data_IF_563343887575
#
_entry.id   IF_563343887575
#
_cell.length_a   1.000
_cell.length_b   1.000
_cell.length_c   1.000
_cell.angle_alpha   90.00
_cell.angle_beta   90.00
_cell.angle_gamma   90.00
#
_symmetry.space_group_name_H-M   'P 1'
#
loop_
_entity.id
_entity.type
_entity.pdbx_description
1 polymer ?
#
# COMPACT_ATOMS: atom_id res chain seq x y z
N UNK A 1 16.92 22.26 -8.08
CA UNK A 1 15.81 22.65 -8.09
C UNK A 1 14.08 22.19 -8.37
N UNK A 2 13.79 21.77 -8.74
CA UNK A 2 12.37 21.20 -8.28
C UNK A 2 11.87 20.97 -7.40
N UNK A 3 12.40 20.11 -6.38
CA UNK A 3 12.03 19.73 -5.27
C UNK A 3 11.94 20.81 -4.24
N UNK A 4 12.52 21.71 -4.08
CA UNK A 4 12.48 23.03 -3.35
C UNK A 4 11.03 23.99 -3.98
N UNK A 5 11.11 24.39 -4.86
CA UNK A 5 9.60 24.80 -5.43
C UNK A 5 8.04 24.18 -4.99
N UNK A 6 8.34 23.20 -5.34
CA UNK A 6 7.26 22.12 -4.90
C UNK A 6 6.89 21.92 -3.34
N UNK A 7 8.22 22.15 -2.22
CA UNK A 7 7.88 22.25 -0.95
C UNK A 7 7.38 23.58 -0.45
N UNK A 8 7.90 24.27 -1.14
CA UNK A 8 7.49 26.01 -0.85
C UNK A 8 6.12 26.11 -1.33
N UNK A 9 5.48 25.67 -2.19
CA UNK A 9 4.21 25.56 -2.30
C UNK A 9 3.04 24.50 -2.01
N UNK A 10 4.11 23.68 -1.23
CA UNK A 10 3.19 22.21 -0.03
C UNK A 10 3.20 23.30 0.97
N UNK A 11 4.09 23.89 1.48
CA UNK A 11 4.27 24.30 2.43
C UNK A 11 3.31 25.92 2.61
N UNK A 12 3.14 26.24 1.71
CA UNK A 12 1.31 27.26 1.75
C UNK A 12 0.25 26.86 1.18
N UNK A 13 0.19 25.66 0.56
CA UNK A 13 -1.08 25.14 0.66
C UNK A 13 -1.65 24.57 2.49
N UNK A 14 -0.58 24.02 2.58
CA UNK A 14 -0.68 23.27 4.29
C UNK A 14 -1.47 24.38 5.42
N UNK A 15 -3.02 23.64 5.23
CA UNK A 15 -3.74 24.98 6.35
C UNK A 15 -3.22 24.94 7.44
N UNK A 16 -2.75 23.72 8.28
CA UNK A 16 -2.89 23.27 9.71
C UNK A 16 -1.08 23.43 9.97
N UNK A 17 -0.17 24.45 10.52
CA UNK A 17 1.08 23.99 10.44
C UNK A 17 1.82 23.12 11.54
N UNK A 18 0.41 22.53 12.43
CA UNK A 18 1.01 20.92 13.08
C UNK A 18 1.68 20.11 12.24
N UNK A 19 1.05 20.28 11.11
CA UNK A 19 1.63 18.79 10.14
C UNK A 19 2.61 19.29 8.97
N UNK A 20 3.09 20.19 9.50
CA UNK A 20 4.75 20.33 8.43
C UNK A 20 5.48 19.73 9.15
N UNK A 21 5.30 19.12 9.76
CA UNK A 21 6.96 17.73 10.10
C UNK A 21 6.45 16.61 8.86
N UNK A 22 5.40 16.33 8.31
CA UNK A 22 5.00 15.41 6.67
C UNK A 22 6.02 16.04 5.62
N UNK A 23 6.73 17.13 5.41
CA UNK A 23 7.13 17.67 4.53
C UNK A 23 8.90 17.99 4.82
N UNK A 24 9.36 17.63 6.28
CA UNK A 24 10.55 17.24 6.29
C UNK A 24 11.39 16.31 5.27
N UNK A 25 12.88 15.80 5.03
CA UNK A 25 13.22 14.83 5.21
C UNK A 25 13.06 13.83 5.84
N UNK A 26 12.44 12.49 4.85
CA UNK A 26 12.35 11.43 5.58
C UNK A 26 13.71 10.98 6.13
N UNK A 27 13.84 9.79 7.41
CA UNK A 27 14.63 9.44 8.22
C UNK A 27 15.57 8.46 6.88
N UNK A 28 17.04 7.99 7.03
CA UNK A 28 17.19 7.56 6.19
C UNK A 28 16.86 6.13 6.40
N UNK A 29 16.63 4.89 5.61
CA UNK A 29 16.76 3.46 5.67
C UNK A 29 15.31 3.21 6.26
N UNK A 30 14.13 4.07 6.16
CA UNK A 30 12.68 4.10 6.65
C UNK A 30 11.70 4.13 5.61
N UNK A 31 10.90 3.32 5.94
CA UNK A 31 9.61 3.53 5.10
C UNK A 31 8.14 3.06 6.53
N UNK A 32 7.31 3.64 5.51
CA UNK A 32 5.94 2.97 6.25
C UNK A 32 4.97 1.68 5.50
N UNK A 33 4.45 0.69 5.68
CA UNK A 33 3.73 0.08 4.61
C UNK A 33 2.41 0.78 5.58
N UNK A 34 1.30 0.67 4.27
CA UNK A 34 0.06 1.32 4.29
C UNK A 34 -0.44 0.83 3.45
N UNK A 35 -2.01 0.28 4.03
CA UNK A 35 -3.00 -0.60 3.45
C UNK A 35 -4.31 0.02 3.88
N UNK A 36 -5.51 -0.03 3.52
CA UNK A 36 -6.78 0.57 3.61
C UNK A 36 -7.59 -0.22 2.85
N UNK A 37 -8.48 -0.93 3.85
CA UNK A 37 -9.91 -1.47 3.24
C UNK A 37 -11.06 -0.42 3.34
N UNK A 38 -11.56 -0.62 2.13
CA UNK A 38 -12.55 0.04 1.90
C UNK A 38 -14.24 0.06 1.17
N UNK A 39 -15.34 0.56 1.49
CA UNK A 39 -16.08 0.29 0.91
C UNK A 39 -16.69 -0.04 -0.49
N UNK A 40 -15.61 0.15 -1.40
CA UNK A 40 -15.99 -0.39 -2.64
C UNK A 40 -14.23 0.43 -3.06
N UNK A 41 -14.27 0.23 -4.84
CA UNK A 41 -13.03 0.89 -5.38
C UNK A 41 -12.86 2.31 -6.19
N UNK A 42 -14.14 3.06 -5.88
CA UNK A 42 -13.83 4.64 -6.45
C UNK A 42 -13.49 5.50 -5.28
N UNK A 43 -12.61 5.93 -5.12
CA UNK A 43 -11.84 7.11 -3.76
C UNK A 43 -12.55 7.80 -4.42
N UNK A 44 -13.51 8.41 -5.13
CA UNK A 44 -14.49 9.81 -4.80
C UNK A 44 -15.51 9.78 -4.41
N UNK A 45 -15.86 8.32 -3.81
CA UNK A 45 -17.69 7.98 -3.59
C UNK A 45 -17.58 7.04 -2.25
N UNK A 46 -16.30 6.28 -2.59
CA UNK A 46 -16.31 5.30 -1.39
C UNK A 46 -15.50 5.70 0.33
N UNK A 47 -15.53 5.19 0.89
CA UNK A 47 -14.79 5.54 2.48
C UNK A 47 -14.15 4.24 2.76
N UNK A 48 -13.41 5.13 3.70
CA UNK A 48 -12.45 4.00 4.37
C UNK A 48 -12.63 3.56 5.50
N UNK A 49 -12.99 1.92 5.88
CA UNK A 49 -13.39 1.43 6.37
C UNK A 49 -12.54 0.71 7.74
N UNK A 50 -11.36 0.48 7.36
CA UNK A 50 -9.95 0.14 8.46
C UNK A 50 -8.84 0.49 7.27
N UNK A 51 -7.89 0.73 8.58
CA UNK A 51 -6.46 1.39 7.58
C UNK A 51 -5.14 0.90 8.93
N UNK A 52 -4.84 -0.12 8.24
CA UNK A 52 -3.18 -0.06 9.02
C UNK A 52 -1.83 0.24 8.76
N UNK A 53 -0.91 0.59 8.99
CA UNK A 53 0.62 1.17 8.71
C UNK A 53 1.30 0.60 9.64
N UNK A 54 2.57 0.10 8.92
CA UNK A 54 3.52 -0.37 9.78
C UNK A 54 4.82 -0.06 9.61
N UNK A 55 5.78 0.00 10.27
CA UNK A 55 6.66 0.69 10.46
C UNK A 55 7.53 -0.39 9.72
N UNK A 56 9.12 0.07 8.46
CA UNK A 56 9.93 -1.03 8.44
C UNK A 56 11.08 0.11 8.14
N UNK A 57 12.59 -0.18 8.91
CA UNK A 57 13.51 0.24 9.20
C UNK A 57 14.43 -0.54 8.59
N UNK A 58 15.21 -0.36 7.64
CA UNK A 58 16.34 -1.36 7.08
C UNK A 58 15.96 -2.02 6.38
N UNK A 59 15.87 -3.92 6.94
CA UNK A 59 15.34 -5.42 6.67
C UNK A 59 14.44 -5.59 7.86
N UNK A 60 13.74 -4.94 8.54
CA UNK A 60 13.31 -5.02 9.96
C UNK A 60 11.70 -4.98 9.85
N UNK A 61 10.46 -5.48 9.58
CA UNK A 61 9.56 -5.26 9.49
C UNK A 61 8.97 -4.82 11.34
N UNK A 62 8.77 -3.90 11.35
CA UNK A 62 8.04 -3.52 12.97
C UNK A 62 6.49 -3.78 13.19
N UNK A 63 6.20 -4.66 13.59
CA UNK A 63 4.58 -5.10 13.29
C UNK A 63 4.16 -5.11 15.27
N UNK A 64 5.26 -4.72 15.69
CA UNK A 64 4.65 -4.82 17.40
C UNK A 64 4.31 -3.19 17.62
N UNK A 65 4.77 -2.19 16.51
CA UNK A 65 5.03 -0.91 16.10
C UNK A 65 4.04 -0.27 15.23
N UNK A 66 3.15 -1.47 15.16
CA UNK A 66 2.12 -0.96 14.02
C UNK A 66 1.05 0.32 14.33
N UNK A 67 0.01 0.93 13.61
CA UNK A 67 -0.97 1.62 13.28
C UNK A 67 -1.96 1.17 12.97
N UNK A 68 -2.95 0.53 13.78
CA UNK A 68 -4.13 0.10 12.80
C UNK A 68 -5.41 1.16 13.90
N UNK A 69 -6.77 1.20 12.89
CA UNK A 69 -7.86 1.87 12.96
C UNK A 69 -8.88 1.30 12.51
N UNK A 70 -9.74 0.87 12.58
CA UNK A 70 -11.58 0.77 12.43
C UNK A 70 -12.42 2.23 12.06
N UNK A 71 -12.52 2.67 11.06
CA UNK A 71 -12.60 3.75 10.17
C UNK A 71 -14.65 3.68 10.02
N UNK A 72 -15.11 4.61 11.08
CA UNK A 72 -16.61 4.73 10.62
C UNK A 72 -16.87 5.42 9.49
N UNK A 73 -17.58 5.01 8.23
CA UNK A 73 -17.89 5.66 7.55
C UNK A 73 -19.33 6.41 7.17
N UNK A 74 -19.70 7.49 6.47
CA UNK A 74 -20.59 7.84 6.65
C UNK A 74 -21.82 7.50 6.17
N UNK A 75 -21.16 6.54 5.42
CA UNK A 75 -22.68 5.19 4.51
C UNK A 75 -21.88 4.30 4.65
N UNK A 76 -22.66 3.27 5.27
CA UNK A 76 -22.31 1.72 5.74
C UNK A 76 -22.12 1.66 4.87
N UNK A 77 -21.05 0.41 4.31
CA UNK A 77 -20.91 -0.80 3.56
C UNK A 77 -22.20 -1.75 3.02
N UNK A 78 -22.25 -2.18 1.54
CA UNK A 78 -23.51 -3.12 1.60
C UNK A 78 -22.76 -4.61 1.85
N UNK A 79 -23.26 -5.35 1.73
CA UNK A 79 -22.83 -6.59 2.72
C UNK A 79 -22.13 -7.55 1.79
N UNK A 80 -22.32 -7.12 0.51
CA UNK A 80 -20.58 -7.56 -0.25
C UNK A 80 -19.47 -7.51 0.26
N UNK A 81 -19.29 -6.03 0.50
CA UNK A 81 -18.05 -5.51 0.94
C UNK A 81 -17.65 -6.29 2.50
N UNK A 82 -18.48 -6.51 3.26
CA UNK A 82 -18.08 -7.36 4.66
C UNK A 82 -17.58 -8.84 3.91
N UNK A 83 -18.17 -9.28 3.25
CA UNK A 83 -17.61 -10.96 2.40
C UNK A 83 -16.48 -10.61 2.26
N UNK A 84 -15.90 -9.29 1.43
CA UNK A 84 -14.28 -9.10 1.25
C UNK A 84 -13.26 -9.12 2.34
N UNK A 85 -13.89 -7.98 3.43
CA UNK A 85 -12.70 -8.06 4.35
C UNK A 85 -12.71 -8.29 5.56
N UNK A 86 -14.14 -9.17 5.67
CA UNK A 86 -14.20 -10.02 7.14
C UNK A 86 -14.81 -8.60 8.27
N UNK A 87 -14.88 -7.32 8.01
CA UNK A 87 -15.31 -6.67 9.22
C UNK A 87 -16.75 -6.47 9.23
N UNK A 88 -17.07 -6.62 10.08
CA UNK A 88 -18.95 -6.67 10.42
C UNK A 88 -19.46 -5.45 10.73
N UNK A 89 -20.58 -5.52 9.73
CA UNK A 89 -20.91 -4.10 10.09
C UNK A 89 -21.27 -3.39 11.64
N UNK A 90 -20.98 -4.26 12.81
CA UNK A 90 -20.99 -3.86 13.88
C UNK A 90 -20.08 -3.52 13.99
N UNK A 91 -19.00 -3.85 13.65
CA UNK A 91 -17.24 -3.57 14.06
C UNK A 91 -17.19 -2.21 12.73
N UNK A 92 -17.67 -2.29 12.39
CA UNK A 92 -17.75 -0.66 11.44
C UNK A 92 -17.87 0.31 12.20
N UNK A 93 -19.48 -0.03 12.54
CA UNK A 93 -19.53 0.71 13.23
C UNK A 93 -19.46 1.35 14.97
N UNK A 94 -18.91 0.84 14.84
CA UNK A 94 -18.35 1.26 16.60
C UNK A 94 -17.24 1.99 15.81
N UNK A 95 -16.42 1.71 14.74
CA UNK A 95 -15.50 2.42 14.31
C UNK A 95 -15.00 3.99 14.74
N UNK A 96 -14.04 4.35 14.85
CA UNK A 96 -13.86 6.05 15.01
C UNK A 96 -13.81 7.06 13.66
N UNK A 97 -14.45 7.91 13.48
CA UNK A 97 -15.21 9.11 12.16
C UNK A 97 -13.48 8.94 11.73
N UNK A 98 -13.15 9.10 10.61
CA UNK A 98 -12.04 9.36 9.53
C UNK A 98 -10.97 10.89 10.52
N UNK A 99 -12.09 11.39 11.08
CA UNK A 99 -11.54 13.50 11.50
C UNK A 99 -10.58 12.93 12.56
N UNK A 100 -10.91 11.89 13.69
CA UNK A 100 -9.89 11.52 14.73
C UNK A 100 -9.12 10.75 14.60
N UNK A 101 -9.10 9.52 13.63
CA UNK A 101 -7.93 8.92 13.08
C UNK A 101 -6.61 9.41 12.11
N UNK A 102 -7.31 10.29 11.14
CA UNK A 102 -6.27 11.19 10.29
C UNK A 102 -5.25 11.66 11.33
N UNK A 103 -5.16 12.14 12.19
CA UNK A 103 -4.34 13.64 12.68
C UNK A 103 -3.47 12.04 13.60
N UNK A 104 -3.73 10.99 13.97
CA UNK A 104 -2.95 9.93 14.25
C UNK A 104 -2.01 8.90 13.61
N UNK A 105 -2.84 8.85 11.93
CA UNK A 105 -2.03 8.14 11.02
C UNK A 105 -1.19 8.90 10.60
N UNK A 106 -1.77 10.48 10.36
CA UNK A 106 -0.39 11.43 9.78
C UNK A 106 0.67 11.46 10.89
N UNK A 107 0.54 11.66 12.13
CA UNK A 107 1.81 11.53 13.16
C UNK A 107 2.36 9.98 12.74
N UNK A 108 1.97 9.14 12.77
CA UNK A 108 2.03 7.50 12.37
C UNK A 108 3.45 7.78 11.49
N UNK A 109 2.66 8.10 10.03
CA UNK A 109 3.59 7.98 9.02
C UNK A 109 4.79 9.10 9.07
N UNK A 110 4.39 9.99 9.44
CA UNK A 110 5.39 11.50 8.99
C UNK A 110 5.98 11.87 7.85
N UNK A 111 6.80 12.16 7.32
CA UNK A 111 7.27 12.06 6.59
C UNK A 111 8.02 10.88 5.43
N UNK A 112 7.68 9.73 5.99
CA UNK A 112 8.61 8.64 5.54
C UNK A 112 7.65 7.78 3.87
N UNK A 113 8.73 7.50 3.32
CA UNK A 113 7.76 6.75 2.01
C UNK A 113 6.98 5.54 2.03
N UNK A 114 6.02 6.08 1.72
CA UNK A 114 4.74 5.03 1.56
C UNK A 114 5.01 3.82 0.61
N UNK A 115 4.08 2.64 1.68
CA UNK A 115 5.04 1.37 0.61
C UNK A 115 3.54 0.62 0.66
N UNK A 116 2.81 -0.02 -0.57
CA UNK A 116 1.94 -0.57 -0.62
C UNK A 116 1.62 -1.51 -1.59
N UNK A 117 0.73 -2.52 -1.95
CA UNK A 117 0.24 -3.28 -3.51
C UNK A 117 -1.19 -2.02 -3.82
N UNK A 118 -0.51 -1.58 -5.11
CA UNK A 118 -1.48 -0.62 -5.88
C UNK A 118 -1.88 0.59 -4.46
N UNK A 119 -0.83 0.93 -4.37
CA UNK A 119 -0.18 1.87 -3.31
C UNK A 119 -1.01 3.33 -3.50
N UNK A 120 -1.46 3.52 -4.77
CA UNK A 120 -2.01 4.87 -5.14
C UNK A 120 -3.33 4.83 -4.52
N UNK A 121 -3.82 3.80 -4.72
CA UNK A 121 -5.44 3.90 -4.33
C UNK A 121 -5.79 4.21 -2.50
N UNK A 122 -4.39 3.49 -2.19
CA UNK A 122 -4.81 3.62 -0.31
C UNK A 122 -4.55 5.25 -0.44
N UNK A 123 -3.41 6.03 -0.67
CA UNK A 123 -3.19 7.18 -0.54
C UNK A 123 -4.27 8.09 -0.98
N UNK A 124 -4.73 7.97 -2.29
CA UNK A 124 -6.11 8.86 -2.78
C UNK A 124 -7.40 8.81 -1.68
N UNK A 125 -7.83 7.64 -1.37
CA UNK A 125 -8.59 7.76 -0.16
C UNK A 125 -8.10 8.45 1.06
N UNK A 126 -6.82 8.22 1.57
CA UNK A 126 -6.40 9.06 2.24
C UNK A 126 -6.33 10.87 2.43
N UNK A 127 -5.77 11.14 0.90
CA UNK A 127 -6.00 12.31 0.35
C UNK A 127 -6.89 13.12 0.71
N UNK A 128 -8.26 12.10 0.59
CA UNK A 128 -9.91 12.75 0.01
C UNK A 128 -9.77 13.27 1.85
N UNK A 129 -9.29 12.98 2.31
CA UNK A 129 -9.86 13.42 4.06
C UNK A 129 -8.63 14.78 4.32
N UNK A 130 -7.26 14.01 4.11
CA UNK A 130 -6.12 15.43 4.12
C UNK A 130 -6.68 16.36 3.36
N UNK A 131 -6.86 16.71 2.30
CA UNK A 131 -7.44 17.60 1.56
C UNK A 131 -8.17 18.57 2.55
N UNK A 132 -9.23 18.12 3.21
CA UNK A 132 -10.16 18.42 4.01
C UNK A 132 -10.11 18.95 5.65
N UNK A 133 -9.42 18.58 5.88
CA UNK A 133 -8.80 18.81 7.39
C UNK A 133 -7.54 19.06 7.61
N UNK A 134 -6.50 18.83 6.69
CA UNK A 134 -5.01 19.87 6.41
C UNK A 134 -4.94 20.76 5.64
N UNK A 135 -5.72 20.34 4.21
CA UNK A 135 -5.85 21.28 3.18
C UNK A 135 -4.70 20.85 1.67
N UNK A 136 -4.54 20.00 1.93
CA UNK A 136 -3.46 19.50 1.64
C UNK A 136 -3.31 17.91 1.40
N UNK A 137 -2.82 17.16 0.13
CA UNK A 137 -2.63 15.99 0.34
C UNK A 137 -1.53 14.98 1.10
N UNK A 138 -0.84 13.90 0.60
CA UNK A 138 -0.05 13.48 1.27
C UNK A 138 1.21 13.30 0.88
N UNK A 139 2.29 14.24 1.00
CA UNK A 139 3.57 14.60 0.20
C UNK A 139 4.69 13.61 0.01
N UNK A 140 3.97 12.66 1.17
CA UNK A 140 5.05 11.24 1.07
C UNK A 140 5.47 10.61 -0.15
N UNK A 141 6.54 10.30 -0.64
CA UNK A 141 7.11 9.46 -1.85
C UNK A 141 6.25 7.78 -1.63
N UNK A 142 5.55 7.73 -3.38
CA UNK A 142 4.81 6.52 -2.97
C UNK A 142 5.57 5.36 -4.00
N UNK A 143 5.33 4.13 -3.11
CA UNK A 143 6.68 3.13 -3.31
C UNK A 143 5.66 2.01 -3.73
N UNK A 144 5.52 1.24 -5.21
CA UNK A 144 4.39 0.33 -5.72
C UNK A 144 4.87 -0.82 -5.64
N UNK A 145 4.41 -2.01 -4.70
CA UNK A 145 5.12 -2.94 -4.44
C UNK A 145 5.25 -3.54 -6.07
N UNK A 146 4.16 -3.72 -6.85
CA UNK A 146 3.66 -4.26 -8.19
C UNK A 146 4.92 -3.69 -9.05
N UNK A 147 4.94 -3.21 -8.91
CA UNK A 147 5.95 -2.17 -10.34
C UNK A 147 7.28 -2.29 -9.77
N UNK A 148 7.76 -2.78 -8.21
CA UNK A 148 9.29 -3.10 -8.14
C UNK A 148 9.37 -4.75 -8.45
N UNK A 149 8.50 -5.61 -8.50
CA UNK A 149 8.23 -6.60 -9.11
C UNK A 149 7.99 -6.82 -10.34
N UNK A 150 7.37 -6.25 -10.96
CA UNK A 150 7.41 -6.00 -12.46
C UNK A 150 8.83 -5.33 -13.10
N UNK A 151 9.82 -4.64 -12.24
CA UNK A 151 10.86 -4.36 -12.81
C UNK A 151 11.91 -5.50 -12.66
N UNK A 152 11.48 -6.08 -11.19
CA UNK A 152 12.30 -7.42 -10.89
C UNK A 152 12.27 -9.00 -11.82
N UNK A 153 11.29 -9.27 -12.19
CA UNK A 153 10.57 -10.01 -12.82
C UNK A 153 10.99 -9.80 -14.89
N UNK A 154 10.10 -8.88 -15.09
CA UNK A 154 9.48 -8.65 -16.42
C UNK A 154 9.98 -7.18 -17.30
N UNK A 155 10.68 -6.47 -16.11
CA UNK A 155 11.36 -5.62 -17.03
C UNK A 155 12.46 -5.50 -18.36
N UNK A 156 12.68 -6.69 -18.14
CA UNK A 156 13.80 -7.49 -19.27
C UNK A 156 13.22 -8.46 -20.14
N UNK A 157 11.92 -8.43 -20.07
CA UNK A 157 11.12 -10.12 -20.40
C UNK A 157 11.09 -9.33 -22.13
N UNK A 158 10.84 -10.14 -23.07
CA UNK A 158 10.90 -9.90 -24.59
C UNK A 158 9.12 -9.59 -24.53
N UNK A 159 9.09 -8.74 -25.50
CA UNK A 159 7.51 -8.51 -26.05
C UNK A 159 6.77 -9.16 -26.05
N UNK A 160 5.67 -9.09 -25.86
CA UNK A 160 4.11 -9.75 -25.66
C UNK A 160 4.43 -10.99 -24.65
N UNK A 161 5.49 -10.86 -23.84
CA UNK A 161 5.56 -11.72 -22.26
C UNK A 161 4.01 -11.52 -21.75
N UNK A 162 3.38 -12.58 -21.20
CA UNK A 162 2.18 -12.38 -19.99
C UNK A 162 2.50 -11.55 -19.15
N UNK A 163 1.94 -10.51 -18.33
CA UNK A 163 2.16 -10.33 -17.12
C UNK A 163 1.09 -10.55 -16.27
N UNK A 164 2.00 -11.06 -14.49
CA UNK A 164 1.04 -11.32 -13.94
C UNK A 164 1.44 -10.91 -12.69
N UNK A 165 0.49 -9.72 -12.25
CA UNK A 165 0.87 -9.01 -11.04
C UNK A 165 -0.13 -9.11 -9.54
N UNK A 166 -0.70 -9.76 -10.15
CA UNK A 166 -1.81 -10.00 -9.04
C UNK A 166 -0.70 -10.15 -7.36
N UNK A 167 -1.49 -9.97 -6.52
CA UNK A 167 -1.36 -10.01 -5.12
C UNK A 167 -1.02 -11.42 -4.61
N UNK A 168 -1.78 -11.93 -4.95
CA UNK A 168 -1.30 -13.73 -4.32
C UNK A 168 0.13 -14.47 -5.08
N UNK A 169 -0.25 -13.66 -6.55
CA UNK A 169 0.75 -14.46 -7.56
C UNK A 169 2.56 -14.27 -7.12
N UNK A 170 2.78 -12.95 -7.07
CA UNK A 170 3.48 -12.18 -6.33
C UNK A 170 4.06 -12.98 -5.03
N UNK A 171 2.52 -12.62 -4.41
CA UNK A 171 3.21 -13.11 -2.92
C UNK A 171 3.73 -14.87 -3.14
N UNK A 172 2.84 -15.59 -3.77
CA UNK A 172 3.57 -17.01 -3.78
C UNK A 172 5.04 -17.10 -4.47
N UNK A 173 4.94 -16.09 -5.78
CA UNK A 173 6.61 -16.13 -6.15
C UNK A 173 7.93 -15.85 -5.17
N UNK A 174 7.43 -15.39 -4.45
CA UNK A 174 8.37 -14.50 -3.45
C UNK A 174 8.70 -15.48 -2.06
N UNK A 175 7.37 -16.64 -1.93
CA UNK A 175 7.79 -17.46 -0.58
C UNK A 175 7.22 -16.69 0.19
N UNK A 176 6.12 -15.91 0.37
CA UNK A 176 5.90 -15.13 1.29
C UNK A 176 4.41 -15.71 2.12
N UNK A 177 4.81 -16.21 3.04
CA UNK A 177 3.33 -16.95 3.62
C UNK A 177 1.85 -15.84 3.84
N UNK A 178 0.78 -16.63 3.87
CA UNK A 178 -0.22 -16.09 3.20
C UNK A 178 -1.14 -16.02 5.19
N UNK A 179 -1.08 -14.61 5.38
CA UNK A 179 -1.69 -14.24 6.22
C UNK A 179 -3.07 -13.96 6.77
N UNK A 180 -3.88 -14.14 5.28
CA UNK A 180 -5.01 -13.82 5.03
C UNK A 180 -5.06 -12.53 4.07
N UNK A 181 -5.88 -12.01 3.14
CA UNK A 181 -5.61 -11.20 2.49
C UNK A 181 -7.47 -10.67 2.48
N UNK A 182 -7.46 -9.27 2.28
CA UNK A 182 -8.38 -8.58 2.78
C UNK A 182 -8.51 -8.34 3.98
N UNK A 183 -7.22 -8.20 4.63
CA UNK A 183 -7.22 -7.70 6.26
C UNK A 183 -6.19 -6.53 6.26
N UNK A 184 -6.81 -5.26 6.71
CA UNK A 184 -5.48 -4.12 6.02
C UNK A 184 -3.98 -4.60 6.75
N UNK A 185 -4.09 -4.93 7.88
CA UNK A 185 -2.92 -5.02 8.69
C UNK A 185 -2.04 -6.67 7.62
N UNK A 186 -2.65 -7.61 7.71
CA UNK A 186 -2.34 -8.44 6.78
C UNK A 186 -1.69 -7.85 5.69
N UNK A 187 -2.73 -7.37 4.88
CA UNK A 187 -2.23 -6.83 3.34
C UNK A 187 -0.51 -5.94 3.53
N UNK A 188 -1.14 -5.13 4.51
CA UNK A 188 0.25 -3.85 4.87
C UNK A 188 2.03 -4.49 5.48
N UNK A 189 0.95 -6.10 5.99
CA UNK A 189 2.85 -6.53 6.55
C UNK A 189 3.04 -7.60 5.24
N UNK A 190 2.55 -7.92 4.61
CA UNK A 190 2.68 -8.89 3.12
C UNK A 190 3.37 -8.01 2.16
N UNK A 191 2.46 -6.70 1.98
CA UNK A 191 3.33 -6.04 1.20
C UNK A 191 4.80 -5.52 1.37
N UNK A 192 5.04 -5.56 2.98
CA UNK A 192 6.31 -4.83 3.92
C UNK A 192 6.95 -5.76 3.12
N UNK A 193 6.61 -7.47 3.80
CA UNK A 193 8.11 -8.14 2.82
C UNK A 193 8.09 -8.46 1.80
N UNK A 194 7.18 -8.36 0.72
CA UNK A 194 7.64 -8.20 -0.41
C UNK A 194 8.23 -7.04 -0.96
N UNK A 195 8.01 -5.85 0.03
CA UNK A 195 8.57 -4.53 -0.39
C UNK A 195 10.32 -4.85 -0.15
N UNK A 196 10.66 -5.66 1.08
CA UNK A 196 12.19 -5.89 1.86
C UNK A 196 12.17 -6.61 0.71
N UNK A 197 11.98 -7.67 0.26
CA UNK A 197 12.76 -8.95 -0.79
C UNK A 197 13.41 -8.25 -2.03
N UNK A 198 11.91 -7.67 -2.39
CA UNK A 198 12.06 -6.98 -3.83
C UNK A 198 13.44 -5.99 -3.80
N UNK A 199 13.69 -5.23 -2.70
CA UNK A 199 14.66 -4.29 -2.56
C UNK A 199 16.24 -4.90 -2.13
N UNK A 200 16.32 -6.04 -1.34
CA UNK A 200 16.72 -6.59 -1.09
C UNK A 200 17.57 -7.33 -3.07
N UNK A 201 16.61 -7.61 -3.68
CA UNK A 201 16.82 -8.82 -4.82
C UNK A 201 17.73 -7.32 -5.57
N UNK A 202 17.05 -5.98 -5.66
CA UNK A 202 17.56 -4.74 -6.28
C UNK A 202 19.08 -4.63 -6.03
N UNK A 203 19.47 -4.38 -4.69
CA UNK A 203 20.52 -3.97 -4.26
C UNK A 203 21.84 -5.02 -4.47
N UNK A 204 21.41 -6.60 -4.51
CA UNK A 204 22.44 -7.43 -5.31
C UNK A 204 22.25 -7.31 -6.43
N UNK A 205 21.68 -6.88 -7.41
CA UNK A 205 21.44 -7.01 -9.13
C UNK A 205 20.70 -8.44 -9.40
N UNK A 206 20.12 -9.07 -8.53
CA UNK A 206 19.52 -9.74 -8.61
C UNK A 206 18.19 -9.78 -9.29
N UNK A 207 17.48 -10.57 -10.53
CA UNK A 207 16.06 -10.98 -11.35
C UNK A 207 15.33 -12.17 -10.76
N UNK A 208 14.31 -12.07 -11.04
CA UNK A 208 13.17 -13.28 -10.54
C UNK A 208 13.35 -14.45 -11.97
N UNK A 209 13.15 -15.46 -12.14
CA UNK A 209 13.31 -15.77 -13.27
C UNK A 209 12.09 -15.81 -14.17
N UNK A 210 11.69 -15.85 -15.54
CA UNK A 210 10.82 -15.65 -16.49
C UNK A 210 10.51 -17.64 -16.40
N UNK A 211 9.32 -18.15 -15.75
CA UNK A 211 9.17 -19.44 -16.07
C UNK A 211 8.56 -19.76 -17.78
N UNK A 212 9.77 -20.12 -18.31
CA UNK A 212 9.37 -21.14 -19.69
C UNK A 212 8.47 -21.58 -19.64
N UNK A 213 7.61 -20.82 -20.44
CA UNK A 213 6.31 -21.96 -20.93
C UNK A 213 6.69 -23.53 -21.08
N UNK A 214 6.16 -24.21 -20.24
CA UNK A 214 6.54 -25.42 -20.69
C UNK A 214 5.14 -25.99 -22.13
N UNK A 215 5.96 -26.15 -23.06
CA UNK A 215 5.70 -26.65 -23.74
C UNK A 215 4.73 -27.71 -23.34
N UNK A 216 3.61 -27.83 -24.22
CA UNK A 216 2.60 -29.06 -24.09
C UNK A 216 2.83 -29.70 -24.99
N UNK A 217 4.18 -30.44 -24.16
CA UNK A 217 3.93 -31.91 -25.34
C UNK A 217 2.72 -32.63 -26.00
N UNK A 218 2.50 -32.19 -27.12
CA UNK A 218 1.27 -32.80 -27.43
C UNK A 218 1.36 -34.22 -27.72
N UNK A 219 1.06 -35.11 -26.79
CA UNK A 219 1.04 -36.79 -26.76
C UNK A 219 0.38 -36.79 -28.29
N UNK A 220 1.58 -37.59 -28.95
CA UNK A 220 1.30 -38.52 -30.00
C UNK A 220 -0.14 -38.94 -30.66
N UNK A 221 -0.89 -38.19 -30.94
CA UNK A 221 -2.16 -38.63 -32.10
C UNK A 221 -1.51 -40.00 -32.62
N UNK A 222 -1.66 -41.24 -31.47
CA UNK A 222 -1.66 -42.25 -32.50
C UNK A 222 -0.97 -43.50 -31.59
N UNK A 223 -2.12 -44.66 -30.91
CA UNK A 223 -1.86 -45.95 -31.17
C UNK A 223 -3.80 -46.40 -30.47
#
# INVERSE_FOLDING_TARGET
>A
MMGWIRRRLWRAALADPDFLFLLDPPPEGEAVSLDCETTGLDPWVDEIVAVAAVPVVGNRILTSSRFEAVVRPTRMPEAGSIKVHGLRQRDVAAGRPMSEVLPELLRFIGPRPLVGYYIDFDVRMVDRYALHQIGTRLPNRRIEVSSLYYDRKYGKAPPGTAVDLRFASIRTELGIPDLGQHDALADAVMAAMMWVQLRDLQARGQRLRLERRREATAAPLGA
#
